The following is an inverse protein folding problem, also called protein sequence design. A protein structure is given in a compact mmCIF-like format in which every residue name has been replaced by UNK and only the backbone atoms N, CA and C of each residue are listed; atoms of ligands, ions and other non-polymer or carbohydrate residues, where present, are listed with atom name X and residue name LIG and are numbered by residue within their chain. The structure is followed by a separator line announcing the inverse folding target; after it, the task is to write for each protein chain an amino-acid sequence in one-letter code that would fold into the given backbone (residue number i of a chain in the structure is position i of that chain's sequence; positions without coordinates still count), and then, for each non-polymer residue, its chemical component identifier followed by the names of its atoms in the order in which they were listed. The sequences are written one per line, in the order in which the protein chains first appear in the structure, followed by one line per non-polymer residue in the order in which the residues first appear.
data_IF_637083161807
#
_entry.id   IF_637083161807
#
_cell.length_a   1.000
_cell.length_b   1.000
_cell.length_c   1.000
_cell.angle_alpha   90.00
_cell.angle_beta   90.00
_cell.angle_gamma   90.00
#
_symmetry.space_group_name_H-M   'P 1'
#
loop_
_entity.id
_entity.type
_entity.pdbx_description
1 polymer ?
#
# COMPACT_ATOMS: atom_id res chain seq x y z
N UNK A 1 -19.12 7.89 16.43
CA UNK A 1 -18.37 8.41 14.64
C UNK A 1 -18.11 6.78 14.91
N UNK A 2 -17.99 7.15 12.69
CA UNK A 2 -17.94 5.61 12.13
C UNK A 2 -16.34 5.33 11.99
N UNK A 3 -15.95 3.84 12.32
CA UNK A 3 -14.36 3.81 12.82
C UNK A 3 -13.89 4.10 10.50
N UNK A 4 -12.82 4.59 10.73
CA UNK A 4 -12.21 4.81 9.41
C UNK A 4 -11.55 3.68 8.62
N UNK A 5 -11.45 2.83 8.08
CA UNK A 5 -10.77 2.12 7.79
C UNK A 5 -9.89 2.22 6.22
N UNK A 6 -8.87 1.90 6.10
CA UNK A 6 -7.80 2.27 5.08
C UNK A 6 -7.28 0.77 4.68
N UNK A 7 -7.31 0.42 3.35
CA UNK A 7 -6.87 -0.57 2.88
C UNK A 7 -5.83 -0.24 1.68
N UNK A 8 -4.56 -0.73 1.96
CA UNK A 8 -3.36 -0.53 1.72
C UNK A 8 -2.67 -1.11 0.81
N UNK A 9 -2.84 -1.67 -0.63
CA UNK A 9 -2.17 -2.62 -1.44
C UNK A 9 -0.69 -2.25 -1.85
N UNK A 10 0.29 -2.98 -1.92
CA UNK A 10 1.47 -2.39 -2.15
C UNK A 10 2.24 -3.99 -2.93
N UNK A 11 2.61 -3.68 -4.17
CA UNK A 11 3.17 -4.28 -5.05
C UNK A 11 2.25 -5.76 -5.72
N UNK A 12 2.81 -6.38 -6.58
CA UNK A 12 1.89 -7.83 -7.21
C UNK A 12 2.48 -8.96 -6.22
N UNK A 13 1.39 -10.01 -5.93
CA UNK A 13 1.76 -11.11 -5.50
C UNK A 13 3.02 -11.82 -5.70
N UNK A 14 3.84 -12.67 -5.08
CA UNK A 14 4.57 -13.43 -5.40
C UNK A 14 4.27 -14.45 -6.55
N UNK A 15 3.11 -15.01 -6.48
CA UNK A 15 2.61 -16.01 -7.43
C UNK A 15 1.53 -15.55 -8.37
N UNK A 16 1.43 -15.14 -9.82
CA UNK A 16 0.42 -14.73 -10.74
C UNK A 16 -0.84 -14.80 -9.95
N UNK A 17 -1.04 -16.46 -9.84
CA UNK A 17 -2.48 -16.93 -9.66
C UNK A 17 -2.77 -16.40 -8.33
N UNK A 18 -1.90 -15.64 -7.40
CA UNK A 18 -2.40 -15.01 -6.52
C UNK A 18 -2.88 -13.96 -6.34
N UNK A 19 -2.36 -13.15 -7.23
CA UNK A 19 -3.07 -11.72 -7.58
C UNK A 19 -4.60 -11.91 -7.87
N UNK A 20 -5.10 -12.69 -7.98
CA UNK A 20 -6.91 -12.71 -8.21
C UNK A 20 -7.58 -12.62 -6.58
N UNK A 21 -6.69 -13.24 -5.75
CA UNK A 21 -7.45 -13.28 -4.51
C UNK A 21 -7.01 -12.50 -3.71
N UNK A 22 -5.45 -11.49 -4.02
CA UNK A 22 -5.54 -10.58 -3.51
C UNK A 22 -6.04 -9.52 -3.96
N UNK A 23 -6.36 -8.84 -5.08
CA UNK A 23 -7.16 -7.87 -5.60
C UNK A 23 -9.14 -8.18 -5.13
N UNK A 24 -9.33 -9.55 -5.02
CA UNK A 24 -10.74 -9.96 -4.72
C UNK A 24 -10.81 -9.21 -2.73
N UNK A 25 -9.73 -9.28 -2.64
CA UNK A 25 -9.73 -8.80 -1.03
C UNK A 25 -9.35 -7.60 -0.45
N UNK A 26 -8.81 -6.85 -1.31
CA UNK A 26 -8.98 -5.63 -1.47
C UNK A 26 -9.95 -4.77 -1.62
N UNK A 27 -10.96 -5.31 -3.04
CA UNK A 27 -11.86 -4.84 -3.52
C UNK A 27 -13.08 -4.79 -2.40
N UNK A 28 -13.13 -5.94 -1.07
CA UNK A 28 -13.85 -6.58 -0.33
C UNK A 28 -13.87 -5.53 1.04
N UNK A 29 -12.63 -5.26 1.52
CA UNK A 29 -12.43 -4.42 2.75
C UNK A 29 -13.07 -2.98 2.41
N UNK A 30 -13.67 -2.83 3.41
CA UNK A 30 -14.46 -1.07 3.60
C UNK A 30 -13.37 -0.29 3.76
N UNK A 31 -14.23 1.06 3.16
CA UNK A 31 -13.25 1.93 3.59
C UNK A 31 -12.38 2.36 2.31
N UNK A 32 -11.70 3.45 2.68
CA UNK A 32 -11.15 4.07 1.71
C UNK A 32 -9.41 3.11 1.41
N UNK A 33 -9.27 3.32 -0.42
CA UNK A 33 -8.27 2.13 -0.87
C UNK A 33 -7.13 3.09 -1.50
N UNK A 34 -6.14 2.25 -1.52
CA UNK A 34 -4.49 2.81 -1.73
C UNK A 34 -4.08 1.77 -2.65
N UNK A 35 -3.56 2.15 -3.79
CA UNK A 35 -2.42 0.98 -4.76
C UNK A 35 -1.48 2.39 -4.67
N UNK A 36 -0.50 1.67 -4.20
CA UNK A 36 1.08 2.27 -4.19
C UNK A 36 1.95 1.01 -5.14
N UNK A 37 2.21 2.09 -6.06
CA UNK A 37 3.67 1.42 -7.01
C UNK A 37 2.66 1.03 -8.62
N UNK A 38 3.15 1.49 -9.54
CA UNK A 38 2.81 1.61 -10.62
C UNK A 38 2.54 0.10 -10.66
N UNK A 39 3.53 -1.25 -10.72
CA UNK A 39 2.99 -2.82 -10.76
C UNK A 39 2.16 -3.02 -10.02
N UNK A 40 2.17 -2.34 -9.11
CA UNK A 40 0.55 -3.05 -8.30
C UNK A 40 -0.59 -2.38 -9.08
N UNK A 41 -0.42 -0.86 -9.42
CA UNK A 41 -1.70 -0.83 -10.05
C UNK A 41 -1.94 -1.41 -11.92
N UNK A 42 -0.58 -1.46 -12.38
CA UNK A 42 -0.76 -2.90 -13.57
C UNK A 42 -1.51 -4.41 -12.91
N UNK A 43 -1.42 -4.62 -11.59
CA UNK A 43 -1.82 -5.92 -11.30
C UNK A 43 -2.91 -5.68 -11.00
N UNK A 44 -3.55 -4.73 -10.42
CA UNK A 44 -5.15 -4.52 -10.37
C UNK A 44 -5.92 -4.42 -11.41
N UNK A 45 -5.58 -3.23 -12.05
CA UNK A 45 -5.97 -2.93 -13.62
C UNK A 45 -6.51 -4.37 -14.32
N UNK A 46 -5.51 -5.57 -14.59
CA UNK A 46 -5.58 -6.42 -14.81
C UNK A 46 -6.29 -7.92 -14.66
N UNK A 47 -6.89 -7.94 -13.46
CA UNK A 47 -7.64 -8.48 -12.70
C UNK A 47 -8.95 -8.00 -12.68
N UNK A 48 -9.17 -6.45 -12.55
CA UNK A 48 -10.35 -6.22 -12.79
C UNK A 48 -11.16 -5.91 -14.17
N UNK A 49 -10.10 -6.06 -15.13
CA UNK A 49 -10.78 -6.26 -16.26
C UNK A 49 -11.04 -7.97 -17.26
N UNK A 50 -10.34 -8.51 -16.60
CA UNK A 50 -10.38 -10.36 -16.49
C UNK A 50 -12.05 -10.59 -16.04
N UNK A 51 -12.01 -10.05 -14.69
CA UNK A 51 -13.53 -9.77 -13.56
C UNK A 51 -14.45 -9.17 -14.43
N UNK A 52 -14.62 -8.11 -15.71
CA UNK A 52 -15.46 -7.51 -16.25
C UNK A 52 -16.26 -6.35 -15.45
N UNK A 53 -15.45 -5.88 -13.96
CA UNK A 53 -14.97 -5.26 -12.74
C UNK A 53 -14.99 -3.18 -13.79
N UNK A 54 -15.67 -2.50 -13.45
CA UNK A 54 -15.16 -0.57 -14.19
C UNK A 54 -14.39 -0.49 -12.85
N UNK A 55 -13.43 0.05 -13.48
CA UNK A 55 -12.52 1.27 -12.79
C UNK A 55 -13.31 2.22 -11.71
N UNK A 56 -14.58 2.59 -12.61
CA UNK A 56 -15.30 3.36 -11.25
C UNK A 56 -15.95 3.14 -10.57
N UNK A 57 -16.20 1.73 -10.46
CA UNK A 57 -16.73 0.78 -9.27
C UNK A 57 -16.14 0.95 -7.86
N UNK A 58 -14.63 0.97 -8.34
CA UNK A 58 -13.57 1.23 -6.82
C UNK A 58 -13.89 2.45 -6.63
N UNK A 59 -14.42 2.38 -5.33
CA UNK A 59 -14.82 3.66 -4.63
C UNK A 59 -13.73 4.09 -4.01
N UNK A 60 -12.61 5.04 -3.66
CA UNK A 60 -12.08 6.00 -3.09
C UNK A 60 -10.77 5.57 -3.10
N UNK A 61 -10.46 5.09 -4.50
CA UNK A 61 -9.14 4.25 -4.93
C UNK A 61 -8.17 6.23 -5.03
N UNK A 62 -6.89 5.95 -4.57
CA UNK A 62 -6.01 6.55 -4.22
C UNK A 62 -4.56 5.44 -5.02
N UNK A 63 -4.27 6.47 -6.19
CA UNK A 63 -2.95 5.75 -6.70
C UNK A 63 -1.39 6.73 -6.72
N UNK A 64 -0.74 5.58 -5.92
CA UNK A 64 0.48 6.27 -5.50
C UNK A 64 1.53 5.80 -6.77
N UNK A 65 2.45 6.68 -7.37
CA UNK A 65 3.11 5.60 -8.68
C UNK A 65 4.56 5.18 -8.13
N UNK A 66 5.45 5.54 -7.49
CA UNK A 66 6.50 5.22 -6.94
C UNK A 66 6.54 4.62 -5.54
N UNK A 67 5.96 3.93 -5.16
CA UNK A 67 4.92 2.73 -4.33
C UNK A 67 6.77 3.01 -3.17
N UNK A 68 7.71 2.37 -3.72
CA UNK A 68 8.77 2.12 -2.20
C UNK A 68 10.03 3.29 -1.80
N UNK A 69 9.85 4.41 -3.19
CA UNK A 69 10.01 5.81 -2.63
C UNK A 69 9.01 6.36 -1.67
N UNK A 70 7.60 6.15 -2.03
CA UNK A 70 6.73 6.71 -1.65
C UNK A 70 6.32 6.41 0.07
N UNK A 71 6.86 5.10 0.27
CA UNK A 71 6.97 4.53 1.57
C UNK A 71 8.04 4.75 2.71
N UNK A 72 9.30 4.95 1.83
CA UNK A 72 10.68 5.77 2.30
C UNK A 72 10.05 6.82 2.81
N UNK A 73 9.31 7.82 2.26
CA UNK A 73 9.59 9.21 3.00
C UNK A 73 8.31 9.44 3.83
N UNK A 74 6.82 8.65 4.09
CA UNK A 74 6.09 8.47 5.02
C UNK A 74 6.56 7.65 6.22
N UNK A 75 7.50 6.32 5.89
CA UNK A 75 8.24 6.27 6.75
C UNK A 75 9.22 7.02 7.87
N UNK A 76 9.45 8.30 6.99
CA UNK A 76 10.88 9.74 7.94
C UNK A 76 9.73 10.57 8.44
N UNK A 77 8.90 10.82 7.64
CA UNK A 77 7.96 11.66 8.55
C UNK A 77 7.26 11.07 9.88
N UNK A 78 6.71 9.86 10.00
CA UNK A 78 6.42 9.69 11.03
C UNK A 78 7.62 9.69 12.13
N UNK A 79 8.48 8.92 11.72
CA UNK A 79 9.92 8.65 12.31
C UNK A 79 10.79 10.36 13.25
N UNK A 80 10.19 11.50 12.20
CA UNK A 80 10.83 12.73 12.55
C UNK A 80 9.60 13.30 13.55
N UNK A 81 8.83 13.25 12.89
CA UNK A 81 7.53 14.11 13.71
C UNK A 81 6.70 13.02 13.84
N UNK A 82 6.32 12.02 14.40
CA UNK A 82 5.36 11.12 14.42
C UNK A 82 4.14 11.02 14.01
N UNK A 83 3.00 10.30 13.87
CA UNK A 83 1.56 10.04 13.48
C UNK A 83 0.96 11.17 14.00
N UNK A 84 0.95 12.05 13.39
CA UNK A 84 0.03 13.81 13.99
C UNK A 84 -0.46 14.10 12.77
N UNK A 85 -1.72 14.85 13.10
CA UNK A 85 -2.56 15.38 12.07
C UNK A 85 -2.42 16.67 11.21
N UNK A 86 -1.23 16.98 11.63
CA UNK A 86 -0.09 18.22 10.93
C UNK A 86 0.81 18.07 9.75
N UNK A 87 0.27 17.48 9.05
CA UNK A 87 1.31 17.38 7.79
C UNK A 87 1.27 18.71 6.44
N UNK A 88 2.05 19.15 7.06
CA UNK A 88 2.25 20.73 5.90
C UNK A 88 2.14 19.94 4.34
N UNK A 89 1.43 19.99 3.98
CA UNK A 89 0.94 19.24 2.67
C UNK A 89 1.32 20.29 1.50
N UNK A 90 2.82 19.64 0.92
CA UNK A 90 2.82 20.21 -0.37
C UNK A 90 2.34 19.13 -1.61
N UNK A 91 0.78 18.42 -1.31
CA UNK A 91 0.69 17.81 -2.51
C UNK A 91 1.31 16.84 -3.12
N UNK A 92 2.01 15.94 -2.09
CA UNK A 92 2.79 15.27 -3.13
C UNK A 92 2.23 13.99 -2.62
N UNK A 93 2.21 12.44 -3.15
CA UNK A 93 2.11 11.49 -3.13
C UNK A 93 2.23 10.64 -1.88
N UNK A 94 3.04 11.57 -1.50
CA UNK A 94 3.83 10.29 0.32
C UNK A 94 3.12 11.36 1.34
N UNK A 95 2.40 12.92 0.89
CA UNK A 95 1.59 13.62 2.17
C UNK A 95 0.30 12.76 2.05
N UNK A 96 -0.36 12.27 1.06
CA UNK A 96 -1.37 11.90 0.47
C UNK A 96 -1.97 10.76 1.47
N UNK A 97 -0.73 9.85 1.17
CA UNK A 97 -0.40 8.23 1.78
C UNK A 97 -0.61 8.55 3.51
N UNK A 98 0.58 9.50 3.74
CA UNK A 98 0.82 9.81 5.56
C UNK A 98 -0.62 10.09 5.92
N UNK A 99 -1.92 11.46 5.47
CA UNK A 99 -2.74 11.83 5.78
C UNK A 99 -3.66 10.63 5.71
N UNK A 100 -3.95 9.81 4.88
CA UNK A 100 -5.02 8.66 4.67
C UNK A 100 -4.46 7.78 5.99
N UNK A 101 -3.25 7.20 5.91
CA UNK A 101 -2.76 6.88 7.61
C UNK A 101 -2.77 7.14 8.93
N UNK A 102 -2.66 8.38 8.74
CA UNK A 102 -3.12 9.38 10.05
C UNK A 102 -4.52 9.05 10.45
N UNK A 103 -5.31 9.62 9.33
CA UNK A 103 -6.50 9.35 9.67
C UNK A 103 -7.36 8.06 10.00
N UNK A 104 -6.97 7.37 9.53
CA UNK A 104 -7.73 5.58 9.74
C UNK A 104 -7.49 5.03 10.98
N UNK A 105 -8.40 4.56 11.85
CA UNK A 105 -8.46 3.66 12.74
C UNK A 105 -7.90 2.47 13.00
N UNK A 106 -8.37 1.73 11.45
CA UNK A 106 -7.67 0.11 11.07
C UNK A 106 -7.25 0.27 10.16
N UNK A 107 -6.50 -0.31 9.58
CA UNK A 107 -5.44 -0.46 8.13
C UNK A 107 -5.00 -1.87 7.64
N UNK A 108 -6.01 -2.32 6.85
CA UNK A 108 -5.53 -3.56 6.07
C UNK A 108 -4.16 -3.56 5.21
N UNK A 109 -2.97 -3.65 4.93
CA UNK A 109 -1.97 -3.96 4.89
C UNK A 109 -1.74 -5.43 3.89
N UNK A 110 -2.20 -5.21 2.79
CA UNK A 110 -1.88 -6.49 1.80
C UNK A 110 -0.56 -6.51 0.88
N UNK A 111 0.35 -6.87 0.87
CA UNK A 111 1.42 -6.78 0.50
C UNK A 111 2.27 -8.13 -0.09
N UNK A 112 1.96 -7.61 -2.07
CA UNK A 112 2.75 -8.71 -2.32
C UNK A 112 4.80 -8.89 -2.40
N UNK A 113 4.55 -9.85 -2.60
CA UNK A 113 6.09 -10.23 -2.76
C UNK A 113 7.14 -11.13 -3.83
N UNK A 114 6.13 -10.31 -4.82
CA UNK A 114 6.74 -10.62 -6.21
C UNK A 114 8.03 -9.78 -6.33
N UNK A 115 9.16 -10.46 -7.29
CA UNK A 115 10.49 -10.34 -7.24
C UNK A 115 10.25 -9.45 -9.11
N UNK A 116 11.01 -7.91 -8.96
CA UNK A 116 10.68 -7.36 -10.24
C UNK A 116 12.03 -8.30 -11.04
N UNK A 117 11.64 -8.42 -12.93
CA UNK A 117 12.53 -8.52 -13.72
C UNK A 117 13.62 -7.96 -13.70
N UNK A 118 13.62 -6.41 -13.92
CA UNK A 118 15.08 -5.90 -13.58
C UNK A 118 15.41 -5.96 -12.84
N UNK A 119 15.62 -6.56 -11.35
CA UNK A 119 16.42 -7.41 -10.60
C UNK A 119 17.26 -8.47 -10.60
N UNK A 120 16.66 -8.85 -11.91
CA UNK A 120 17.86 -10.28 -12.13
C UNK A 120 19.22 -10.06 -12.81
N UNK A 121 19.55 -8.64 -13.07
CA UNK A 121 20.44 -8.29 -13.57
C UNK A 121 21.43 -7.64 -13.10
N UNK A 122 21.23 -6.52 -11.53
CA UNK A 122 21.50 -5.72 -10.87
C UNK A 122 22.08 -6.71 -8.97
N UNK A 123 23.25 -6.76 -8.99
CA UNK A 123 23.87 -7.08 -8.26
C UNK A 123 24.07 -6.40 -6.72
N UNK A 124 22.83 -5.40 -6.31
CA UNK A 124 22.14 -4.60 -5.37
C UNK A 124 21.70 -5.91 -4.77
N UNK A 125 21.70 -5.19 -2.85
CA UNK A 125 20.61 -5.62 -2.83
C UNK A 125 19.29 -6.07 -3.04
N UNK A 126 18.48 -6.63 -2.94
CA UNK A 126 17.70 -7.45 -3.95
C UNK A 126 16.28 -5.84 -3.36
N UNK A 127 15.79 -5.12 -4.62
CA UNK A 127 14.62 -4.15 -3.82
C UNK A 127 13.20 -4.87 -3.65
N UNK A 128 13.30 -6.22 -3.43
CA UNK A 128 12.17 -6.75 -2.76
C UNK A 128 11.85 -7.07 -1.52
N UNK A 129 12.87 -7.20 -1.17
CA UNK A 129 13.69 -7.12 0.21
C UNK A 129 12.87 -5.53 1.39
N UNK A 130 13.81 -4.34 0.57
CA UNK A 130 12.99 -3.01 0.70
C UNK A 130 12.10 -3.01 1.11
N UNK A 131 11.03 -3.28 0.14
CA UNK A 131 9.79 -3.13 -0.07
C UNK A 131 8.98 -3.90 1.35
N UNK A 132 9.05 -5.23 1.20
CA UNK A 132 9.05 -5.74 2.28
C UNK A 132 9.33 -5.26 3.56
N UNK A 133 10.49 -5.03 3.79
CA UNK A 133 10.82 -4.36 5.15
C UNK A 133 10.08 -3.46 5.42
N UNK A 134 9.90 -1.97 4.52
CA UNK A 134 9.40 -0.98 4.86
C UNK A 134 7.58 -1.22 4.74
N UNK A 135 7.14 -2.23 4.30
CA UNK A 135 6.00 -2.66 4.96
C UNK A 135 5.51 -3.03 6.47
N UNK A 136 6.63 -3.64 6.68
CA UNK A 136 6.67 -4.06 7.67
C UNK A 136 6.87 -3.42 9.14
N UNK A 137 7.94 -2.07 8.56
CA UNK A 137 8.28 -1.28 9.59
C UNK A 137 6.99 0.00 9.80
N UNK A 138 6.37 -0.30 8.34
CA UNK A 138 4.93 0.94 8.40
C UNK A 138 4.02 0.36 9.58
N UNK A 139 3.91 -0.81 9.04
CA UNK A 139 2.76 -1.84 9.70
C UNK A 139 3.45 -1.82 11.65
N UNK A 140 4.81 -1.82 11.95
CA UNK A 140 4.65 -1.57 13.37
C UNK A 140 4.88 -0.36 13.80
N UNK A 141 5.03 0.25 13.43
CA UNK A 141 4.63 2.16 13.66
C UNK A 141 3.39 2.44 13.78
N UNK A 142 2.68 1.82 13.24
CA UNK A 142 1.25 2.26 13.22
C UNK A 142 0.74 1.38 14.27
N UNK A 143 0.93 0.43 14.52
CA UNK A 143 0.53 -0.32 16.45
C UNK A 143 1.09 0.09 17.18
N UNK A 144 2.42 0.85 17.31
CA UNK A 144 2.75 1.17 18.46
C UNK A 144 2.24 2.57 18.53
N UNK A 145 1.25 3.29 17.88
CA UNK A 145 0.85 4.61 17.48
C UNK A 145 -1.13 4.10 17.88
N UNK A 146 -1.25 3.01 18.42
CA UNK A 146 -2.48 2.34 18.90
C UNK A 146 -3.45 2.17 18.12
N UNK A 147 -3.04 2.22 16.30
CA UNK A 147 -3.94 1.82 15.24
C UNK A 147 -3.84 0.21 15.07
N UNK A 148 -5.28 0.00 14.59
CA UNK A 148 -5.13 -1.42 14.15
C UNK A 148 -4.76 -1.91 13.19
N UNK A 149 -3.55 -2.74 12.67
CA UNK A 149 -2.77 -3.18 11.86
C UNK A 149 -3.08 -4.78 11.55
N UNK A 150 -3.33 -4.88 9.89
CA UNK A 150 -3.61 -6.39 10.13
C UNK A 150 -2.81 -6.62 8.45
N UNK A 151 -1.65 -7.57 8.30
CA UNK A 151 -0.86 -7.45 7.30
C UNK A 151 -0.92 -8.56 6.90
N UNK A 152 -1.45 -8.92 5.64
CA UNK A 152 -1.33 -10.20 4.82
C UNK A 152 -0.37 -10.62 3.84
N UNK A 153 0.72 -11.01 3.59
CA UNK A 153 1.44 -11.29 2.52
C UNK A 153 1.01 -12.47 1.22
N UNK A 154 1.58 -11.81 0.54
CA UNK A 154 0.84 -12.79 -1.16
C UNK A 154 2.55 -12.93 -1.95
#
# INVERSE_FOLDING_TARGET
MQKRHLTLLIGPAKYPEDDRRMVSMFLAEPGNKIICGASTAGMVTRVIKEAGISAEEVTGLILVTDGTLILSQVLNMFRDSGITGSLDTDNNDADLLAQALVQADSISLLVGMAVNKSQRSLSLPAKPVVKTRFARELADLLKENGKQVMVEFF
#
